data_IF_695151028736
#
_entry.id   IF_695151028736
#
_cell.length_a   1.000
_cell.length_b   1.000
_cell.length_c   1.000
_cell.angle_alpha   90.00
_cell.angle_beta   90.00
_cell.angle_gamma   90.00
#
_symmetry.space_group_name_H-M   'P 1'
#
loop_
_entity.id
_entity.type
_entity.pdbx_description
1 polymer ?
#
# COMPACT_ATOMS: atom_id res chain seq x y z
N UNK A 1 14.63 -26.34 5.84
CA UNK A 1 14.20 -26.89 5.08
C UNK A 1 13.75 -26.37 4.00
N UNK A 2 14.13 -26.08 2.57
CA UNK A 2 13.42 -25.37 1.28
C UNK A 2 12.34 -25.55 1.14
N UNK A 3 11.86 -24.71 0.89
CA UNK A 3 10.74 -23.79 0.70
C UNK A 3 10.64 -24.28 -1.24
N UNK A 4 9.37 -24.95 -1.42
CA UNK A 4 9.55 -24.76 -3.25
C UNK A 4 8.49 -23.89 -3.72
N UNK A 5 8.67 -22.72 -4.03
CA UNK A 5 7.90 -22.12 -4.82
C UNK A 5 7.38 -22.19 -6.23
N UNK A 6 5.98 -22.26 -6.15
CA UNK A 6 5.67 -22.28 -7.89
C UNK A 6 6.46 -20.85 -8.73
N UNK A 7 7.06 -20.95 -9.69
CA UNK A 7 7.30 -19.94 -10.85
C UNK A 7 6.15 -19.05 -10.83
N UNK A 8 5.06 -19.18 -11.01
CA UNK A 8 3.81 -18.02 -11.29
C UNK A 8 3.60 -17.42 -9.45
N UNK A 9 4.42 -17.77 -8.12
CA UNK A 9 3.93 -16.86 -7.17
C UNK A 9 5.37 -16.25 -6.94
N UNK A 10 6.68 -16.47 -7.33
CA UNK A 10 7.67 -15.86 -7.15
C UNK A 10 8.28 -14.72 -8.29
N UNK A 11 7.30 -14.63 -9.39
CA UNK A 11 6.69 -13.67 -10.20
C UNK A 11 5.98 -12.52 -9.88
N UNK A 12 5.30 -12.89 -8.63
CA UNK A 12 4.07 -11.93 -8.32
C UNK A 12 5.00 -10.53 -8.07
N UNK A 13 4.91 -9.56 -8.24
CA UNK A 13 5.43 -8.11 -7.28
C UNK A 13 4.96 -8.11 -6.07
N UNK A 14 5.19 -8.35 -4.45
CA UNK A 14 4.69 -8.04 -3.67
C UNK A 14 3.96 -6.50 -3.86
N UNK A 15 2.91 -6.91 -3.31
CA UNK A 15 1.93 -5.78 -3.29
C UNK A 15 2.86 -4.87 -2.32
N UNK A 16 2.97 -3.57 -2.72
CA UNK A 16 3.03 -2.72 -1.56
C UNK A 16 1.78 -1.90 -0.77
N UNK A 17 1.80 -2.08 0.60
CA UNK A 17 1.20 -1.60 1.48
C UNK A 17 0.65 -0.46 1.02
N UNK A 18 -0.54 0.94 1.22
CA UNK A 18 -0.41 1.94 0.83
C UNK A 18 0.20 2.39 2.03
N UNK A 19 0.65 3.89 1.78
CA UNK A 19 0.84 4.59 3.22
C UNK A 19 -0.57 5.28 4.12
N UNK A 20 -0.37 5.18 5.46
CA UNK A 20 -1.34 5.77 6.09
C UNK A 20 -1.74 6.96 5.73
N UNK A 21 -3.10 7.33 5.98
CA UNK A 21 -3.01 8.73 5.57
C UNK A 21 -3.07 9.99 6.49
N UNK A 22 -2.10 9.56 8.39
CA UNK A 22 -1.91 10.35 9.24
C UNK A 22 -0.55 10.38 8.89
N UNK A 23 0.29 9.57 8.60
CA UNK A 23 1.74 9.84 8.35
C UNK A 23 2.08 11.05 6.92
N UNK A 24 1.25 10.68 5.93
CA UNK A 24 0.99 11.56 4.96
C UNK A 24 0.67 13.08 5.10
N UNK A 25 -0.39 13.25 6.36
CA UNK A 25 -0.97 14.38 6.49
C UNK A 25 0.62 15.21 7.42
N UNK A 26 1.35 14.26 8.19
CA UNK A 26 2.15 14.79 8.62
C UNK A 26 3.32 15.25 8.26
N UNK A 27 3.46 14.43 6.73
CA UNK A 27 4.78 15.03 6.01
C UNK A 27 4.13 16.20 5.56
N UNK A 28 3.32 16.49 4.93
CA UNK A 28 2.82 17.63 4.07
C UNK A 28 2.26 18.59 5.30
N UNK A 29 2.62 18.86 6.40
CA UNK A 29 1.69 19.41 7.84
C UNK A 29 0.37 19.91 6.72
N UNK A 30 -0.28 19.37 6.58
CA UNK A 30 -1.76 19.10 6.30
C UNK A 30 -2.84 18.24 7.24
N UNK A 31 -4.03 18.96 7.77
CA UNK A 31 -4.89 17.71 8.35
C UNK A 31 -6.27 18.12 7.75
N UNK A 32 -7.21 16.93 7.95
CA UNK A 32 -8.70 17.36 7.66
C UNK A 32 -8.37 16.98 6.03
N UNK A 33 -7.72 16.44 5.48
CA UNK A 33 -6.94 15.82 3.73
C UNK A 33 -8.67 15.09 3.62
N UNK A 34 -9.21 15.36 2.47
CA UNK A 34 -10.62 14.62 1.58
C UNK A 34 -9.69 13.41 0.42
N UNK A 35 -9.97 12.07 0.99
CA UNK A 35 -9.35 11.21 0.23
C UNK A 35 -10.37 11.48 -0.87
N UNK A 36 -9.81 11.42 -2.07
CA UNK A 36 -10.79 11.44 -3.49
C UNK A 36 -10.35 10.10 -4.08
N UNK A 37 -9.68 8.86 -3.60
CA UNK A 37 -8.94 7.76 -3.78
C UNK A 37 -9.75 6.67 -3.33
N UNK A 38 -9.25 5.51 -4.25
CA UNK A 38 -9.98 4.05 -3.54
C UNK A 38 -11.56 3.84 -4.43
N UNK A 39 -12.20 4.45 -5.09
CA UNK A 39 -13.55 4.68 -5.68
C UNK A 39 -14.35 4.08 -4.22
N UNK A 40 -14.29 5.20 -3.22
CA UNK A 40 -15.27 4.70 -1.55
C UNK A 40 -16.37 5.87 -2.31
N UNK A 41 -17.73 5.07 -2.12
CA UNK A 41 -19.00 5.84 -1.88
C UNK A 41 -19.20 5.98 -1.01
#
# INVERSE_FOLDING_TARGET
MKLNIPENIAEIVPYPPGKPLDELEREYGVTNSIKLASNEN
#
